data_IF_648288598626
#
_entry.id   IF_648288598626
#
_cell.length_a   1.000
_cell.length_b   1.000
_cell.length_c   1.000
_cell.angle_alpha   90.00
_cell.angle_beta   90.00
_cell.angle_gamma   90.00
#
_symmetry.space_group_name_H-M   'P 1'
#
loop_
_entity.id
_entity.type
_entity.pdbx_description
1 polymer ?
#
# COMPACT_ATOMS: atom_id res chain seq x y z
N UNK A 1 -77.53 -15.26 -28.22
CA UNK A 1 -77.53 -13.65 -28.39
C UNK A 1 -76.64 -13.55 -28.21
N UNK A 2 -75.11 -13.31 -28.96
CA UNK A 2 -74.13 -12.77 -28.79
C UNK A 2 -74.07 -10.92 -28.65
N UNK A 3 -74.54 -10.50 -26.82
CA UNK A 3 -74.33 -9.10 -27.11
C UNK A 3 -73.30 -8.34 -27.23
N UNK A 4 -73.19 -7.61 -28.52
CA UNK A 4 -71.40 -7.03 -28.74
C UNK A 4 -71.54 -6.05 -27.53
N UNK A 5 -70.27 -6.07 -27.26
CA UNK A 5 -69.54 -5.02 -26.12
C UNK A 5 -69.48 -3.70 -26.46
N UNK A 6 -69.78 -2.63 -25.24
CA UNK A 6 -70.18 -0.96 -25.86
C UNK A 6 -68.02 -1.08 -26.26
N UNK A 7 -68.28 -0.13 -26.95
CA UNK A 7 -67.01 0.24 -27.78
C UNK A 7 -65.91 0.99 -26.44
N UNK A 8 -66.80 1.82 -25.47
CA UNK A 8 -66.51 2.20 -24.60
C UNK A 8 -65.55 1.25 -23.81
N UNK A 9 -66.20 0.38 -22.94
CA UNK A 9 -65.47 -0.79 -22.44
C UNK A 9 -64.66 -1.73 -23.14
N UNK A 10 -64.32 -1.80 -23.99
CA UNK A 10 -63.47 -2.41 -25.15
C UNK A 10 -62.25 -1.79 -24.74
N UNK A 11 -62.21 -0.96 -25.26
CA UNK A 11 -61.47 0.72 -25.09
C UNK A 11 -60.38 0.56 -23.73
N UNK A 12 -61.64 0.79 -22.58
CA UNK A 12 -60.72 1.27 -21.37
C UNK A 12 -59.84 -0.24 -21.01
N UNK A 13 -60.51 -1.42 -21.44
CA UNK A 13 -59.99 -2.64 -20.55
C UNK A 13 -58.68 -3.08 -21.40
N UNK A 14 -58.60 -2.63 -22.87
CA UNK A 14 -57.37 -2.38 -23.55
C UNK A 14 -56.50 -1.62 -22.88
N UNK A 15 -56.46 -0.65 -22.37
CA UNK A 15 -56.09 0.68 -21.95
C UNK A 15 -55.47 -0.15 -20.51
N UNK A 16 -56.20 -0.48 -19.69
CA UNK A 16 -55.57 -1.09 -18.70
C UNK A 16 -54.87 -1.96 -18.44
N UNK A 17 -54.93 -2.51 -19.98
CA UNK A 17 -54.01 -3.98 -19.73
C UNK A 17 -52.66 -3.79 -20.36
N UNK A 18 -52.57 -3.10 -21.11
CA UNK A 18 -51.42 -1.78 -21.69
C UNK A 18 -50.53 -1.10 -20.70
N UNK A 19 -51.26 -0.67 -19.57
CA UNK A 19 -50.68 0.18 -18.48
C UNK A 19 -50.16 -0.92 -17.61
N UNK A 20 -51.27 -2.27 -17.33
CA UNK A 20 -50.73 -3.18 -16.28
C UNK A 20 -49.52 -3.43 -16.61
N UNK A 21 -49.24 -4.02 -18.21
CA UNK A 21 -48.14 -4.55 -19.12
C UNK A 21 -46.76 -3.86 -19.00
N UNK A 22 -47.28 -2.26 -19.05
CA UNK A 22 -46.37 -1.48 -18.55
C UNK A 22 -45.69 -1.00 -17.30
N UNK A 23 -46.71 -1.33 -16.46
CA UNK A 23 -45.92 -1.61 -15.18
C UNK A 23 -45.09 -2.59 -14.42
N UNK A 24 -45.46 -3.84 -14.95
CA UNK A 24 -45.02 -4.89 -14.97
C UNK A 24 -43.43 -4.59 -15.60
N UNK A 25 -43.97 -4.51 -16.70
CA UNK A 25 -42.12 -4.91 -17.25
C UNK A 25 -41.13 -3.14 -17.02
N UNK A 26 -41.94 -2.37 -16.89
CA UNK A 26 -40.93 -0.91 -16.37
C UNK A 26 -41.01 -0.81 -15.58
N UNK A 27 -41.76 -0.94 -14.16
CA UNK A 27 -41.47 -0.88 -12.55
C UNK A 27 -40.11 -1.73 -12.11
N UNK A 28 -39.94 -2.66 -12.55
CA UNK A 28 -38.66 -3.27 -12.06
C UNK A 28 -37.37 -2.80 -12.50
N UNK A 29 -37.28 -2.10 -13.74
CA UNK A 29 -36.78 -1.35 -14.09
C UNK A 29 -36.42 0.29 -13.37
N UNK A 30 -37.27 0.19 -12.80
CA UNK A 30 -37.15 1.96 -11.79
C UNK A 30 -36.82 1.72 -10.63
N UNK A 31 -37.64 0.49 -9.88
CA UNK A 31 -37.35 0.43 -8.78
C UNK A 31 -36.36 -0.11 -8.05
N UNK A 32 -34.96 -1.24 -8.69
CA UNK A 32 -33.65 -1.28 -8.69
C UNK A 32 -32.98 -1.04 -9.37
N UNK A 33 -32.61 0.50 -9.39
CA UNK A 33 -31.26 1.26 -9.77
C UNK A 33 -29.93 -0.02 -10.40
N UNK A 34 -29.48 0.00 -11.45
CA UNK A 34 -28.50 -0.59 -11.80
C UNK A 34 -28.69 -1.99 -11.85
N UNK A 35 -29.38 -2.52 -13.33
CA UNK A 35 -29.51 -3.44 -13.54
C UNK A 35 -28.42 -4.31 -14.39
N UNK A 36 -26.83 -4.12 -13.97
CA UNK A 36 -25.60 -4.93 -14.62
C UNK A 36 -24.43 -4.65 -13.63
N UNK A 37 -23.72 -5.39 -14.26
CA UNK A 37 -22.33 -5.64 -13.63
C UNK A 37 -21.10 -5.36 -15.00
N UNK A 38 -19.86 -4.99 -15.02
CA UNK A 38 -18.88 -4.98 -15.44
C UNK A 38 -18.07 -6.13 -14.76
N UNK A 39 -17.87 -7.38 -14.80
CA UNK A 39 -16.61 -8.49 -14.05
C UNK A 39 -15.25 -7.93 -15.24
N UNK A 40 -14.10 -8.02 -14.19
CA UNK A 40 -12.50 -8.59 -14.56
C UNK A 40 -12.05 -9.38 -13.89
N UNK A 41 -11.80 -10.07 -14.22
CA UNK A 41 -10.75 -11.38 -13.46
C UNK A 41 -9.38 -10.55 -13.33
N UNK A 42 -8.41 -10.56 -11.77
CA UNK A 42 -7.06 -10.14 -11.72
C UNK A 42 -6.48 -11.31 -11.17
N UNK A 43 -5.47 -12.05 -11.74
CA UNK A 43 -4.52 -13.14 -11.03
C UNK A 43 -3.22 -12.56 -10.97
N UNK A 44 -2.31 -13.04 -9.84
CA UNK A 44 -1.32 -12.04 -9.34
C UNK A 44 -0.71 -12.95 -8.67
N UNK A 45 0.69 -13.65 -9.41
CA UNK A 45 1.00 -14.96 -9.05
C UNK A 45 2.64 -14.41 -8.96
N UNK A 46 3.64 -13.45 -8.74
CA UNK A 46 4.24 -12.76 -8.23
C UNK A 46 5.12 -12.99 -6.62
N UNK A 47 5.76 -13.33 -6.56
CA UNK A 47 6.62 -14.08 -5.39
C UNK A 47 6.27 -12.87 -3.93
N UNK A 48 5.71 -14.12 -3.00
CA UNK A 48 5.03 -13.11 -1.81
C UNK A 48 3.17 -13.58 -1.86
N UNK A 49 2.81 -13.29 -2.65
CA UNK A 49 1.35 -13.42 -2.97
C UNK A 49 0.61 -14.37 -2.23
N UNK A 50 1.10 -15.68 -2.64
CA UNK A 50 0.36 -16.92 -1.58
C UNK A 50 0.55 -16.50 0.23
N UNK A 51 1.67 -15.83 0.65
CA UNK A 51 1.95 -15.56 2.01
C UNK A 51 1.49 -14.03 2.55
N UNK A 52 0.04 -13.32 1.31
CA UNK A 52 -0.29 -12.31 1.59
C UNK A 52 0.55 -11.09 1.89
N UNK A 53 1.70 -11.00 1.13
CA UNK A 53 2.64 -9.90 1.29
C UNK A 53 2.85 -10.07 -0.62
N UNK A 54 2.73 -8.41 -0.75
CA UNK A 54 2.99 -7.45 -1.90
C UNK A 54 4.55 -7.63 -2.57
N UNK A 55 4.88 -7.09 -3.63
CA UNK A 55 6.35 -7.21 -4.65
C UNK A 55 7.24 -6.84 -3.84
N UNK A 56 7.22 -6.43 -2.69
CA UNK A 56 8.40 -5.57 -2.16
C UNK A 56 8.61 -6.50 -0.31
N UNK A 57 7.49 -7.19 -0.14
CA UNK A 57 7.27 -7.96 0.97
C UNK A 57 6.93 -7.53 2.32
N UNK A 58 5.82 -6.16 1.57
CA UNK A 58 5.19 -5.61 2.73
C UNK A 58 3.56 -6.43 2.73
N UNK A 59 2.77 -5.97 3.48
CA UNK A 59 1.26 -6.31 3.85
C UNK A 59 0.74 -6.55 2.32
N UNK A 60 -0.10 -7.15 1.34
CA UNK A 60 -0.75 -7.03 0.66
C UNK A 60 -2.19 -6.68 0.73
N UNK A 61 -2.56 -5.79 0.46
CA UNK A 61 -3.86 -5.12 0.38
C UNK A 61 -4.58 -4.63 -1.08
N UNK A 62 -5.53 -6.04 -1.66
CA UNK A 62 -6.27 -5.80 -3.09
C UNK A 62 -7.58 -4.27 -3.27
N UNK A 63 -7.49 -4.12 -1.45
CA UNK A 63 -8.91 -2.60 -1.88
C UNK A 63 -8.15 -1.74 -1.74
N UNK A 64 -6.79 -1.68 -1.88
CA UNK A 64 -5.81 -0.21 -2.93
C UNK A 64 -6.40 -0.06 -3.70
N UNK A 65 -6.92 -0.82 -4.68
CA UNK A 65 -7.45 -0.54 -6.66
C UNK A 65 -8.90 0.62 -6.01
N UNK A 66 -9.07 0.54 -4.92
CA UNK A 66 -10.26 1.56 -4.72
C UNK A 66 -9.68 2.95 -3.89
N UNK A 67 -8.30 3.24 -3.58
CA UNK A 67 -7.66 4.30 -3.54
C UNK A 67 -8.18 5.78 -4.67
N UNK A 68 -8.56 6.62 -4.02
CA UNK A 68 -9.19 8.06 -4.72
C UNK A 68 -7.73 8.30 -5.58
N UNK A 69 -6.94 8.57 -5.50
CA UNK A 69 -5.80 8.65 -6.52
C UNK A 69 -6.27 7.70 -7.99
N UNK A 70 -6.12 6.45 -8.05
CA UNK A 70 -6.54 5.59 -8.89
C UNK A 70 -7.58 5.84 -9.26
N UNK A 71 -8.84 6.09 -8.43
CA UNK A 71 -10.25 6.34 -8.85
C UNK A 71 -10.43 7.46 -10.35
N UNK A 72 -9.19 8.88 -9.31
CA UNK A 72 -9.40 10.06 -9.91
C UNK A 72 -8.88 9.56 -11.57
N UNK A 73 -7.65 9.23 -11.43
CA UNK A 73 -7.38 8.53 -12.81
C UNK A 73 -8.03 7.61 -13.66
N UNK A 74 -8.28 6.57 -13.36
CA UNK A 74 -9.77 6.47 -14.08
C UNK A 74 -10.82 7.12 -14.64
N UNK A 75 -11.47 7.64 -13.87
CA UNK A 75 -12.61 8.95 -14.31
C UNK A 75 -12.05 9.62 -15.28
N UNK A 76 -10.69 10.53 -15.30
CA UNK A 76 -10.32 11.14 -16.37
C UNK A 76 -10.06 10.17 -17.52
N UNK A 77 -8.94 8.94 -17.75
CA UNK A 77 -8.84 7.91 -18.66
C UNK A 77 -10.25 7.79 -19.20
N UNK A 78 -11.46 7.65 -18.74
CA UNK A 78 -12.48 7.72 -19.26
C UNK A 78 -13.82 7.97 -19.59
N UNK A 79 -13.14 9.49 -18.96
CA UNK A 79 -13.91 10.84 -19.70
C UNK A 79 -14.92 10.96 -19.08
N UNK A 80 -15.30 10.39 -18.04
CA UNK A 80 -16.42 10.53 -16.72
C UNK A 80 -16.51 10.98 -15.69
N UNK A 81 -15.33 11.93 -15.44
CA UNK A 81 -14.91 12.80 -14.28
C UNK A 81 -16.22 13.97 -14.00
N UNK A 82 -16.64 14.21 -14.60
CA UNK A 82 -17.82 15.65 -14.91
C UNK A 82 -19.26 14.77 -14.22
N UNK A 83 -19.06 13.38 -14.55
CA UNK A 83 -20.34 12.58 -14.46
C UNK A 83 -20.46 12.12 -13.25
N UNK A 84 -19.35 11.29 -12.33
CA UNK A 84 -19.37 10.69 -11.29
C UNK A 84 -17.79 11.26 -10.69
N UNK A 85 -18.17 10.94 -9.04
CA UNK A 85 -17.09 11.41 -8.53
C UNK A 85 -16.45 10.26 -8.35
N UNK A 86 -14.95 10.00 -7.67
CA UNK A 86 -13.88 8.83 -6.48
C UNK A 86 -15.22 7.93 -5.57
N UNK A 87 -15.47 8.76 -4.69
CA UNK A 87 -16.29 8.33 -3.83
C UNK A 87 -18.00 7.77 -4.61
N UNK A 88 -18.23 7.98 -5.56
CA UNK A 88 -19.36 7.53 -6.19
C UNK A 88 -19.01 6.33 -6.55
N UNK A 89 -17.45 6.15 -7.60
CA UNK A 89 -17.41 4.69 -8.23
C UNK A 89 -16.64 4.12 -6.75
N UNK A 90 -15.69 4.47 -5.74
CA UNK A 90 -15.64 3.29 -4.77
C UNK A 90 -16.68 2.36 -4.33
N UNK A 91 -18.19 3.22 -4.37
CA UNK A 91 -18.92 2.05 -3.77
C UNK A 91 -19.65 1.19 -4.91
N UNK A 92 -19.39 1.28 -6.05
CA UNK A 92 -19.77 0.34 -6.98
C UNK A 92 -18.90 -0.99 -7.35
N UNK A 93 -17.29 -0.65 -6.94
CA UNK A 93 -16.42 -2.02 -6.87
C UNK A 93 -16.68 -2.54 -5.64
N UNK A 94 -17.16 -3.87 -6.35
CA UNK A 94 -16.51 -4.99 -5.19
C UNK A 94 -15.64 -5.91 -6.33
N UNK A 95 -15.56 -6.37 -4.91
CA UNK A 95 -14.14 -7.05 -4.77
C UNK A 95 -14.36 -8.78 -3.80
N UNK A 96 -14.24 -9.50 -5.02
CA UNK A 96 -14.46 -11.01 -4.02
C UNK A 96 -13.46 -11.58 -4.62
N UNK A 97 -12.88 -12.77 -3.28
CA UNK A 97 -11.46 -13.32 -3.29
C UNK A 97 -11.77 -14.60 -4.19
N UNK A 98 -10.85 -14.89 -5.15
CA UNK A 98 -11.63 -16.11 -5.76
C UNK A 98 -10.48 -17.23 -4.99
N UNK A 99 -11.08 -17.95 -4.67
CA UNK A 99 -9.99 -19.25 -4.02
C UNK A 99 -9.25 -20.26 -5.17
N UNK A 100 -7.80 -19.22 -5.38
CA UNK A 100 -6.90 -20.01 -6.04
C UNK A 100 -6.81 -21.31 -6.15
N UNK A 101 -6.14 -22.20 -6.87
CA UNK A 101 -6.10 -23.91 -6.49
C UNK A 101 -4.43 -23.77 -5.33
N UNK A 102 -4.01 -23.03 -5.34
CA UNK A 102 -3.53 -23.04 -3.94
C UNK A 102 -4.03 -22.84 -2.79
N UNK A 103 -4.96 -21.62 -2.68
CA UNK A 103 -5.94 -22.03 -1.21
C UNK A 103 -6.65 -22.88 -1.21
N UNK A 104 -7.29 -24.13 -1.86
CA UNK A 104 -8.43 -24.59 -2.30
C UNK A 104 -7.13 -25.92 -1.67
N UNK A 105 -5.33 -26.12 -2.18
CA UNK A 105 -4.60 -27.22 -2.31
C UNK A 105 -4.08 -27.24 -0.26
N UNK A 106 -4.14 -26.01 0.30
CA UNK A 106 -4.27 -25.52 1.66
C UNK A 106 -5.51 -25.90 2.34
N UNK A 107 -5.96 -25.55 2.00
CA UNK A 107 -7.75 -26.07 2.60
C UNK A 107 -7.75 -27.65 2.83
N UNK A 108 -7.44 -28.71 1.31
CA UNK A 108 -7.30 -29.61 1.21
C UNK A 108 -6.25 -30.17 2.12
N UNK A 109 -5.26 -29.59 2.69
CA UNK A 109 -3.83 -30.15 3.05
C UNK A 109 -4.23 -29.97 4.66
N UNK A 110 -5.08 -28.63 5.35
CA UNK A 110 -5.84 -28.54 5.72
C UNK A 110 -6.85 -29.91 6.84
N UNK A 111 -7.86 -29.97 5.78
CA UNK A 111 -8.80 -31.10 6.20
C UNK A 111 -7.77 -32.15 6.23
N UNK A 112 -6.75 -33.04 5.58
CA UNK A 112 -5.94 -34.06 5.63
C UNK A 112 -5.27 -34.46 7.01
N UNK A 113 -4.88 -32.92 8.10
CA UNK A 113 -4.79 -33.36 9.00
C UNK A 113 -5.57 -33.02 10.42
N UNK A 114 -6.86 -32.90 10.02
CA UNK A 114 -7.86 -32.86 11.00
C UNK A 114 -8.03 -33.87 11.77
N UNK A 115 -7.08 -34.58 12.10
CA UNK A 115 -7.06 -35.73 12.86
C UNK A 115 -6.07 -35.81 14.52
N UNK A 116 -5.94 -34.27 14.28
CA UNK A 116 -5.25 -33.89 15.81
C UNK A 116 -5.67 -32.58 15.98
N UNK A 117 -6.34 -33.11 17.45
CA UNK A 117 -7.10 -31.55 18.03
C UNK A 117 -5.82 -30.00 18.19
N UNK A 118 -5.94 -29.44 17.30
CA UNK A 118 -5.07 -28.36 17.22
C UNK A 118 -6.15 -27.43 16.36
N UNK A 119 -6.95 -26.14 17.37
CA UNK A 119 -7.41 -25.29 16.33
C UNK A 119 -7.44 -24.96 15.54
N UNK A 120 -8.62 -24.91 14.52
CA UNK A 120 -8.42 -24.23 13.19
C UNK A 120 -8.32 -22.54 13.17
N UNK A 121 -8.04 -22.07 14.34
CA UNK A 121 -8.06 -20.54 14.79
C UNK A 121 -6.81 -20.38 13.70
N UNK A 122 -8.23 -19.41 12.78
CA UNK A 122 -7.15 -17.92 11.71
C UNK A 122 -6.19 -18.14 10.81
N UNK A 123 -5.72 -19.41 10.68
CA UNK A 123 -4.70 -19.38 9.31
C UNK A 123 -5.94 -18.52 8.00
N UNK A 124 -5.36 -17.27 8.53
CA UNK A 124 -5.66 -16.29 6.71
C UNK A 124 -5.35 -16.73 5.14
N UNK A 125 -5.89 -17.27 4.60
CA UNK A 125 -5.96 -18.29 3.52
C UNK A 125 -5.81 -16.78 2.12
N UNK A 126 -4.37 -16.43 2.40
CA UNK A 126 -3.85 -15.41 1.51
C UNK A 126 -4.20 -16.13 -0.43
N UNK A 127 -4.78 -15.49 -1.50
CA UNK A 127 -5.26 -15.36 -2.65
C UNK A 127 -4.38 -14.52 -3.32
N UNK A 128 -4.06 -14.97 -4.78
CA UNK A 128 -3.54 -13.56 -5.85
C UNK A 128 -4.91 -13.81 -6.78
N UNK A 129 -5.92 -14.53 -6.85
CA UNK A 129 -6.93 -14.23 -7.45
C UNK A 129 -8.62 -13.77 -6.93
N UNK A 130 -8.65 -12.67 -8.20
CA UNK A 130 -9.55 -11.39 -7.80
C UNK A 130 -10.55 -11.25 -8.67
N UNK A 131 -11.97 -11.57 -8.33
CA UNK A 131 -13.16 -11.26 -9.27
C UNK A 131 -13.49 -9.69 -9.10
N UNK A 132 -13.06 -8.67 -9.69
CA UNK A 132 -13.39 -7.26 -10.07
C UNK A 132 -14.91 -6.52 -10.70
N UNK A 133 -15.68 -6.11 -9.55
CA UNK A 133 -17.03 -5.72 -10.58
C UNK A 133 -17.21 -4.48 -10.07
N UNK A 134 -17.62 -4.05 -11.04
CA UNK A 134 -18.22 -2.59 -10.99
C UNK A 134 -19.75 -2.75 -11.46
N UNK A 135 -20.31 -2.03 -10.96
CA UNK A 135 -21.52 -1.99 -10.66
C UNK A 135 -22.40 -1.15 -11.64
N UNK A 136 -23.80 -1.14 -12.66
CA UNK A 136 -23.85 -0.23 -13.54
C UNK A 136 -24.01 1.20 -12.70
N UNK A 137 -23.80 2.07 -14.24
CA UNK A 137 -23.53 3.37 -13.95
C UNK A 137 -25.02 4.32 -14.89
N UNK A 138 -26.08 4.00 -13.89
CA UNK A 138 -27.32 4.86 -14.23
C UNK A 138 -28.41 4.42 -13.79
N UNK A 139 -29.77 4.51 -14.44
CA UNK A 139 -30.86 3.90 -14.46
C UNK A 139 -30.89 2.96 -15.64
N UNK A 140 -30.39 3.61 -16.95
CA UNK A 140 -30.17 2.50 -17.78
C UNK A 140 -28.80 1.36 -18.14
N UNK A 141 -28.68 0.53 -17.74
CA UNK A 141 -27.82 -0.42 -18.38
C UNK A 141 -26.64 -0.07 -19.72
N UNK A 142 -25.44 0.42 -19.29
CA UNK A 142 -24.53 1.02 -20.37
C UNK A 142 -23.13 -0.34 -20.43
N UNK A 143 -23.85 -1.31 -21.23
CA UNK A 143 -22.40 -2.27 -21.22
C UNK A 143 -21.18 -2.05 -21.49
N UNK A 144 -20.97 -0.60 -22.32
CA UNK A 144 -19.79 -0.44 -22.91
C UNK A 144 -19.02 0.57 -21.70
N UNK A 145 -19.79 1.73 -21.73
CA UNK A 145 -19.37 2.58 -20.65
C UNK A 145 -18.77 1.70 -19.06
N UNK A 146 -19.76 0.87 -18.56
CA UNK A 146 -18.99 -0.31 -17.44
C UNK A 146 -17.81 -1.07 -17.70
N UNK A 147 -17.79 -1.82 -19.21
CA UNK A 147 -16.65 -2.58 -19.74
C UNK A 147 -15.76 -1.59 -19.82
N UNK A 148 -15.59 0.17 -19.89
CA UNK A 148 -14.55 0.70 -20.29
C UNK A 148 -14.07 0.77 -18.91
N UNK A 149 -15.01 1.17 -17.82
CA UNK A 149 -14.72 1.57 -16.65
C UNK A 149 -13.69 0.58 -16.17
N UNK A 150 -14.86 -0.78 -16.18
CA UNK A 150 -13.55 -1.87 -15.60
C UNK A 150 -12.09 -1.99 -16.12
N UNK A 151 -12.40 -1.78 -17.41
CA UNK A 151 -10.78 -2.18 -18.02
C UNK A 151 -9.86 -1.49 -17.58
N UNK A 152 -10.47 -0.07 -17.25
CA UNK A 152 -9.72 1.42 -16.96
C UNK A 152 -9.29 1.03 -15.26
N UNK A 153 -10.00 0.49 -14.72
CA UNK A 153 -9.54 0.59 -13.24
C UNK A 153 -8.82 -0.54 -12.97
N UNK A 154 -8.67 -1.59 -13.51
CA UNK A 154 -7.40 -2.87 -13.72
C UNK A 154 -6.56 -1.89 -13.75
N UNK A 155 -6.48 -1.58 -15.13
CA UNK A 155 -5.09 -1.07 -15.74
C UNK A 155 -4.32 0.11 -15.05
N UNK A 156 -5.14 0.96 -14.46
CA UNK A 156 -4.20 1.88 -13.73
C UNK A 156 -4.26 1.23 -12.23
N UNK A 157 -4.95 0.54 -11.51
CA UNK A 157 -4.10 -0.39 -10.81
C UNK A 157 -2.90 -1.58 -10.92
N UNK A 158 -2.47 -1.42 -11.97
CA UNK A 158 -1.28 -2.56 -12.56
C UNK A 158 -0.30 -0.88 -12.45
N UNK A 159 -0.82 -0.19 -13.13
CA UNK A 159 0.42 0.94 -13.09
C UNK A 159 0.74 1.47 -12.27
N UNK A 160 -0.82 1.45 -10.92
CA UNK A 160 -0.39 1.88 -9.35
C UNK A 160 0.44 1.20 -8.94
N UNK A 161 0.58 -0.41 -9.01
CA UNK A 161 1.24 -1.32 -8.21
C UNK A 161 2.70 -1.31 -8.86
N UNK A 162 3.16 -1.24 -10.06
CA UNK A 162 4.38 -0.67 -10.87
C UNK A 162 4.83 0.57 -10.06
N UNK A 163 4.41 2.07 -10.10
CA UNK A 163 4.55 2.89 -9.20
C UNK A 163 4.79 2.60 -8.03
N UNK A 164 3.96 2.22 -7.00
CA UNK A 164 4.34 1.57 -5.59
C UNK A 164 5.62 0.57 -5.92
N UNK A 165 5.99 -0.24 -6.47
CA UNK A 165 7.31 -0.80 -6.68
C UNK A 165 8.24 0.27 -6.60
N UNK A 166 7.99 0.71 -7.70
CA UNK A 166 8.73 2.10 -8.13
C UNK A 166 9.08 3.66 -7.08
N UNK A 167 8.05 3.74 -6.19
CA UNK A 167 8.08 4.85 -5.77
C UNK A 167 8.70 4.92 -4.07
N UNK A 168 9.13 4.01 -3.55
CA UNK A 168 10.00 3.78 -2.80
C UNK A 168 11.70 4.21 -2.91
N UNK A 169 11.80 4.30 -4.23
CA UNK A 169 12.93 4.23 -5.13
C UNK A 169 13.18 5.43 -6.26
N UNK A 170 12.71 6.47 -5.92
CA UNK A 170 12.96 8.00 -6.47
C UNK A 170 13.88 8.30 -5.07
N UNK A 171 15.19 8.19 -5.87
CA UNK A 171 16.41 8.70 -4.94
C UNK A 171 16.40 10.62 -5.67
N UNK A 172 15.06 10.84 -5.48
CA UNK A 172 15.39 12.20 -6.22
C UNK A 172 15.58 13.16 -5.10
N UNK A 173 16.92 13.71 -5.20
CA UNK A 173 18.06 14.24 -4.44
C UNK A 173 17.07 15.20 -3.93
N UNK A 174 17.46 15.64 -2.33
CA UNK A 174 16.26 16.26 -1.94
C UNK A 174 16.86 17.76 -2.00
N UNK A 175 18.27 17.97 -3.30
CA UNK A 175 19.01 19.08 -3.36
C UNK A 175 18.88 19.36 -4.76
N UNK A 176 18.63 20.44 -5.79
CA UNK A 176 18.82 20.27 -7.10
C UNK A 176 20.50 20.65 -7.27
N UNK A 177 21.31 20.17 -8.63
CA UNK A 177 22.49 20.55 -8.61
C UNK A 177 23.09 21.86 -7.71
N UNK A 178 22.24 23.07 -9.06
CA UNK A 178 22.62 23.93 -8.53
C UNK A 178 22.82 24.98 -6.70
N UNK A 179 21.65 24.08 -6.40
CA UNK A 179 21.39 24.76 -4.84
C UNK A 179 22.34 23.44 -4.35
N UNK A 180 22.98 22.40 -4.22
CA UNK A 180 24.23 21.79 -3.76
C UNK A 180 25.63 22.22 -3.51
N UNK A 181 25.72 22.71 -5.27
CA UNK A 181 26.98 23.56 -5.48
C UNK A 181 27.03 24.85 -4.92
N UNK A 182 25.42 25.50 -4.60
CA UNK A 182 25.67 26.60 -3.76
C UNK A 182 26.35 26.94 -2.13
N UNK A 183 26.23 25.94 -2.45
CA UNK A 183 26.90 25.83 -0.22
C UNK A 183 27.91 25.86 -0.06
N UNK A 184 28.38 26.16 0.84
CA UNK A 184 29.64 26.05 1.52
C UNK A 184 30.49 24.74 1.25
N UNK A 185 31.62 24.53 0.97
CA UNK A 185 32.34 22.60 0.83
C UNK A 185 32.38 21.91 1.67
N UNK A 186 32.13 22.05 3.44
CA UNK A 186 31.86 21.43 4.41
C UNK A 186 30.17 21.05 3.92
N UNK A 187 29.48 21.64 4.11
CA UNK A 187 28.17 21.00 4.35
C UNK A 187 28.11 20.70 2.55
N UNK A 188 28.37 21.29 1.19
CA UNK A 188 28.05 20.61 0.10
C UNK A 188 29.02 19.11 0.19
N UNK A 189 29.56 18.50 0.71
CA UNK A 189 30.11 17.63 0.84
C UNK A 189 29.33 16.54 1.76
N UNK A 190 28.86 17.07 3.07
CA UNK A 190 28.07 16.45 4.05
C UNK A 190 26.58 15.93 2.92
N UNK A 191 25.83 16.89 2.49
CA UNK A 191 24.94 16.60 1.68
C UNK A 191 24.87 15.68 0.80
N UNK A 192 26.41 15.49 -0.31
CA UNK A 192 26.40 14.44 -1.14
C UNK A 192 26.69 13.02 -0.45
N UNK A 193 27.22 13.31 0.75
CA UNK A 193 27.69 11.92 1.25
C UNK A 193 25.80 10.99 1.69
N UNK A 194 25.29 11.92 2.48
CA UNK A 194 23.92 11.69 2.77
C UNK A 194 23.19 11.23 1.25
N UNK A 195 23.48 11.92 0.46
CA UNK A 195 22.76 11.37 -0.98
C UNK A 195 23.29 10.43 -1.80
N UNK A 196 24.84 9.93 -1.40
CA UNK A 196 25.57 8.59 -1.67
C UNK A 196 25.26 7.47 -0.76
N UNK A 197 24.77 7.63 0.10
CA UNK A 197 23.99 6.57 1.47
C UNK A 197 22.61 6.42 0.85
N UNK A 198 21.84 7.47 1.04
CA UNK A 198 20.74 6.78 0.54
C UNK A 198 20.28 6.36 -1.01
N UNK A 199 21.50 6.15 -2.29
CA UNK A 199 21.35 5.51 -3.53
C UNK A 199 22.29 4.15 -2.74
N UNK A 200 23.23 4.22 -2.02
CA UNK A 200 23.03 2.64 -1.48
C UNK A 200 21.67 1.94 -1.08
N UNK A 201 21.48 2.39 0.01
CA UNK A 201 20.50 2.10 0.61
C UNK A 201 19.63 1.63 -0.33
N UNK A 202 19.09 2.87 -1.19
CA UNK A 202 17.98 2.34 -1.92
C UNK A 202 18.12 1.24 -3.09
N UNK A 203 19.28 0.87 -3.74
CA UNK A 203 19.60 -0.16 -4.26
C UNK A 203 19.72 -1.42 -3.77
N UNK A 204 19.65 -1.18 -2.20
CA UNK A 204 20.23 -2.44 -1.08
C UNK A 204 18.82 -3.12 -1.31
N UNK A 205 17.43 -2.42 -1.15
CA UNK A 205 16.11 -2.71 -1.42
C UNK A 205 15.98 -3.61 -2.42
N UNK A 206 16.29 -3.54 -3.19
CA UNK A 206 16.72 -4.14 -4.79
C UNK A 206 16.57 -5.32 -4.45
N UNK A 207 17.66 -5.26 -4.43
CA UNK A 207 19.52 -6.61 -4.13
C UNK A 207 18.39 -7.55 -3.29
N UNK A 208 18.02 -6.98 -1.93
CA UNK A 208 17.63 -7.88 -1.13
C UNK A 208 16.23 -8.44 -1.67
N UNK A 209 14.99 -8.23 -2.76
CA UNK A 209 13.64 -8.41 -2.90
C UNK A 209 14.56 -9.21 -3.94
N UNK A 210 15.66 -9.44 -4.78
CA UNK A 210 15.54 -9.80 -6.09
C UNK A 210 17.02 -10.01 -5.77
N UNK A 211 17.52 -10.65 -5.63
CA UNK A 211 19.39 -11.05 -5.25
C UNK A 211 19.91 -11.42 -6.60
N UNK A 212 19.27 -12.31 -7.26
CA UNK A 212 19.26 -13.22 -8.57
C UNK A 212 18.88 -12.57 -9.78
N UNK A 213 18.40 -10.87 -9.53
CA UNK A 213 18.12 -11.07 -10.91
C UNK A 213 19.21 -9.32 -12.09
N UNK A 214 19.57 -10.07 -13.01
CA UNK A 214 20.47 -9.74 -14.31
C UNK A 214 19.75 -9.51 -15.19
N UNK A 215 19.68 -7.93 -15.22
CA UNK A 215 19.64 -7.29 -16.33
C UNK A 215 19.49 -7.85 -17.74
N UNK A 216 18.63 -8.20 -18.56
CA UNK A 216 19.11 -8.51 -20.35
C UNK A 216 19.40 -7.55 -21.11
N UNK A 217 19.41 -6.28 -20.60
CA UNK A 217 20.14 -5.58 -21.87
C UNK A 217 21.41 -5.23 -20.94
N UNK A 218 21.92 -4.59 -19.69
CA UNK A 218 23.07 -4.61 -19.73
C UNK A 218 24.12 -5.34 -18.95
N UNK A 219 23.43 -6.62 -18.60
CA UNK A 219 24.11 -7.74 -17.66
C UNK A 219 24.36 -7.74 -16.64
N UNK A 220 23.80 -6.44 -15.63
CA UNK A 220 23.86 -6.00 -14.06
C UNK A 220 23.42 -6.89 -13.86
N UNK A 221 23.69 -6.67 -12.61
CA UNK A 221 22.51 -7.08 -10.76
C UNK A 221 22.97 -5.84 -10.49
N UNK A 222 21.43 -6.10 -9.22
CA UNK A 222 21.65 -5.03 -8.32
C UNK A 222 22.90 -4.87 -7.24
N UNK A 223 23.60 -5.58 -7.21
CA UNK A 223 24.58 -5.70 -6.37
C UNK A 223 26.13 -5.23 -6.85
N UNK A 224 25.83 -5.72 -8.40
CA UNK A 224 27.13 -4.81 -9.30
C UNK A 224 26.98 -2.97 -9.03
N UNK A 225 25.26 -2.62 -9.31
CA UNK A 225 25.19 -1.38 -8.88
C UNK A 225 25.56 -0.64 -7.23
N UNK A 226 24.94 -1.75 -6.30
CA UNK A 226 25.47 -1.68 -5.23
C UNK A 226 26.57 -1.25 -4.83
N UNK A 227 27.80 -2.02 -5.46
CA UNK A 227 28.91 -1.66 -5.03
C UNK A 227 29.76 -0.52 -5.74
N UNK A 228 29.09 -0.32 -7.09
CA UNK A 228 29.66 1.08 -7.37
C UNK A 228 29.29 2.17 -6.95
N UNK A 229 28.23 2.13 -6.30
CA UNK A 229 27.29 3.55 -5.62
C UNK A 229 28.36 3.74 -4.29
N UNK A 230 28.84 2.05 -3.30
CA UNK A 230 29.48 2.40 -2.54
C UNK A 230 30.88 2.48 -2.97
N UNK A 231 31.38 2.52 -3.93
CA UNK A 231 32.79 3.49 -4.34
C UNK A 231 32.27 4.62 -4.48
N UNK A 232 31.39 4.93 -5.03
CA UNK A 232 30.77 6.80 -5.06
C UNK A 232 31.57 7.31 -3.42
N UNK A 233 30.30 6.27 -2.66
CA UNK A 233 29.91 6.99 -1.41
C UNK A 233 31.32 7.23 -0.86
N UNK A 234 31.92 5.73 -0.61
CA UNK A 234 33.50 5.46 0.07
C UNK A 234 34.81 6.11 -0.35
N UNK A 235 34.81 6.21 -1.62
CA UNK A 235 35.81 6.76 -2.27
C UNK A 235 36.24 7.69 -2.72
N UNK A 236 34.63 8.40 -4.09
CA UNK A 236 34.97 9.84 -4.48
C UNK A 236 34.64 10.53 -3.62
N UNK A 237 33.44 10.48 -2.92
CA UNK A 237 32.19 11.38 -2.17
C UNK A 237 33.43 11.95 -0.61
N UNK A 238 33.87 10.12 0.00
CA UNK A 238 34.70 10.66 1.32
C UNK A 238 36.12 11.05 1.04
N UNK A 239 37.04 10.44 -0.13
CA UNK A 239 38.56 11.22 -0.41
C UNK A 239 38.21 13.16 -0.64
N UNK A 240 37.17 13.39 -1.18
CA UNK A 240 36.82 15.09 -1.36
C UNK A 240 36.16 15.63 -0.11
N UNK A 241 35.75 15.11 0.73
CA UNK A 241 35.39 15.43 1.98
C UNK A 241 36.38 15.66 3.00
N UNK A 242 37.42 14.31 2.44
CA UNK A 242 38.53 14.35 3.26
C UNK A 242 39.86 15.42 2.95
N UNK A 243 39.50 16.16 2.16
CA UNK A 243 40.24 16.80 1.44
C UNK A 243 39.86 18.39 1.64
N UNK A 244 38.55 18.77 1.65
CA UNK A 244 37.62 19.69 2.09
C UNK A 244 38.04 19.65 4.06
N UNK A 245 38.11 18.59 4.41
CA UNK A 245 38.43 18.64 6.29
C UNK A 245 40.22 18.86 6.57
N UNK A 246 41.02 18.37 5.24
CA UNK A 246 42.41 18.87 5.47
C UNK A 246 42.78 20.05 5.62
N UNK A 247 42.11 20.80 3.75
CA UNK A 247 42.65 21.77 3.55
C UNK A 247 41.64 23.03 4.85
N UNK A 248 40.60 22.66 5.41
CA UNK A 248 39.73 23.33 5.98
C UNK A 248 39.37 24.73 4.74
N UNK A 249 38.90 23.90 3.58
CA UNK A 249 38.28 24.42 2.13
C UNK A 249 36.92 25.05 2.32
N UNK A 250 36.43 26.12 2.51
CA UNK A 250 35.46 27.22 2.70
C UNK A 250 35.51 28.65 1.99
N UNK A 251 34.15 28.37 1.81
CA UNK A 251 33.39 29.35 0.68
C UNK A 251 33.23 30.85 1.46
N UNK A 252 32.92 30.66 2.84
CA UNK A 252 33.18 31.33 3.73
C UNK A 252 34.20 32.19 4.70
N UNK A 253 34.59 33.53 4.18
CA UNK A 253 35.27 33.98 4.89
C UNK A 253 35.36 33.53 6.55
N UNK A 254 34.58 33.51 7.24
CA UNK A 254 34.47 33.54 8.75
C UNK A 254 34.61 32.24 9.19
N UNK A 255 35.06 31.15 8.49
CA UNK A 255 35.18 29.70 8.85
C UNK A 255 35.26 29.11 10.12
N UNK A 256 36.10 30.39 10.79
CA UNK A 256 37.04 30.15 12.24
C UNK A 256 35.54 30.38 13.52
N UNK A 257 34.78 31.30 12.93
CA UNK A 257 33.88 31.69 13.73
C UNK A 257 32.52 30.40 14.22
N UNK A 258 32.49 29.53 13.19
CA UNK A 258 31.30 28.90 12.93
C UNK A 258 32.40 27.20 13.32
N UNK A 259 33.34 27.24 13.58
CA UNK A 259 34.52 26.06 14.12
C UNK A 259 33.90 26.30 15.91
N UNK A 260 34.44 27.66 15.90
CA UNK A 260 34.25 27.82 17.83
C UNK A 260 32.83 27.37 18.04
N UNK A 261 31.78 28.04 17.28
CA UNK A 261 29.98 27.32 17.62
C UNK A 261 30.46 25.94 17.74
N UNK A 262 30.50 24.84 16.75
CA UNK A 262 30.86 23.95 17.07
C UNK A 262 31.34 23.20 17.77
N UNK A 263 32.96 23.61 18.61
CA UNK A 263 33.75 23.61 19.26
C UNK A 263 33.09 23.76 20.76
N UNK A 264 32.50 24.64 21.22
CA UNK A 264 31.57 25.17 22.36
C UNK A 264 30.39 23.83 22.60
N UNK A 265 29.83 23.58 21.33
CA UNK A 265 28.81 22.79 21.24
C UNK A 265 29.10 20.83 21.74
N UNK A 266 30.04 20.58 20.90
CA UNK A 266 31.20 19.46 21.33
C UNK A 266 31.70 19.10 22.86
N UNK A 267 32.05 20.05 23.39
CA UNK A 267 32.41 20.38 24.40
C UNK A 267 31.06 20.18 25.45
N UNK A 268 30.08 21.08 25.50
CA UNK A 268 29.33 20.80 25.97
C UNK A 268 28.37 19.35 26.19
N UNK A 269 28.43 18.34 24.74
CA UNK A 269 28.25 17.45 25.05
C UNK A 269 29.58 16.46 25.61
N UNK A 270 30.69 16.26 25.45
CA UNK A 270 31.30 16.04 26.51
C UNK A 270 31.52 15.99 27.49
N UNK A 271 31.54 17.21 28.14
CA UNK A 271 31.39 17.29 29.16
C UNK A 271 30.17 16.76 30.01
N UNK A 272 28.88 16.34 29.35
CA UNK A 272 28.01 15.85 29.61
C UNK A 272 27.66 14.48 29.51
N UNK A 273 28.77 13.79 29.04
CA UNK A 273 28.84 12.34 28.96
C UNK A 273 30.18 12.03 29.58
N UNK A 274 31.09 12.74 29.97
CA UNK A 274 31.76 12.49 30.99
C UNK A 274 30.68 12.51 32.31
N UNK A 275 29.89 13.41 32.67
CA UNK A 275 29.45 13.87 33.49
C UNK A 275 28.33 12.39 33.97
N UNK A 276 27.77 11.73 33.02
CA UNK A 276 26.86 10.60 33.13
C UNK A 276 27.86 9.08 33.37
N UNK A 277 28.91 9.59 32.89
CA UNK A 277 30.22 8.32 33.09
C UNK A 277 30.60 7.85 34.55
N UNK A 278 30.97 9.82 34.87
CA UNK A 278 31.09 9.71 36.49
C UNK A 278 30.34 9.45 37.33
N UNK A 279 29.06 9.48 37.18
CA UNK A 279 27.76 9.09 37.64
C UNK A 279 27.41 7.69 37.90
N UNK A 280 27.79 6.99 37.14
CA UNK A 280 27.63 5.37 36.65
C UNK A 280 28.75 4.82 37.57
N UNK A 281 30.09 5.19 37.43
CA UNK A 281 31.02 4.90 37.82
C UNK A 281 31.01 5.36 39.77
N UNK A 282 30.65 6.21 39.75
CA UNK A 282 30.11 6.70 41.62
C UNK A 282 29.27 5.97 42.04
N UNK A 283 28.37 5.02 41.03
CA UNK A 283 26.94 4.39 41.93
C UNK A 283 27.72 3.46 41.87
N UNK A 284 28.85 2.27 41.01
CA UNK A 284 29.22 1.42 40.81
C UNK A 284 30.49 1.06 41.77
N UNK A 285 30.93 2.24 42.19
CA UNK A 285 31.72 2.14 43.23
C UNK A 285 31.07 1.95 44.27
N UNK A 286 29.98 2.72 45.06
CA UNK A 286 29.29 2.89 46.01
C UNK A 286 28.12 1.63 45.84
N UNK A 287 28.26 0.64 44.91
CA UNK A 287 26.85 -0.34 45.09
C UNK A 287 27.88 -1.73 45.72
N UNK A 288 27.73 -1.82 46.92
CA UNK A 288 28.98 -3.45 47.86
C UNK A 288 27.53 -4.78 47.15
N UNK A 289 28.56 -5.38 46.26
CA UNK A 289 28.65 -6.09 45.77
C UNK A 289 28.32 -7.42 46.68
N UNK A 290 29.14 -7.47 48.16
CA UNK A 290 29.81 -8.48 48.76
C UNK A 290 29.05 -8.73 50.38
N UNK A 291 27.69 -7.69 49.90
CA UNK A 291 27.02 -7.79 51.62
C UNK A 291 25.07 -8.03 51.49
N UNK A 292 24.88 -8.53 49.82
CA UNK A 292 23.71 -8.27 49.59
C UNK A 292 22.89 -9.90 49.83
N UNK A 293 23.52 -11.13 50.66
CA UNK A 293 23.23 -11.96 51.11
C UNK A 293 22.09 -12.11 51.64
N UNK A 294 20.67 -11.92 51.25
CA UNK A 294 19.73 -12.00 51.98
C UNK A 294 19.83 -14.17 52.51
N UNK A 295 20.06 -13.97 53.70
CA UNK A 295 20.27 -15.43 54.57
C UNK A 295 18.74 -15.60 54.08
N UNK A 296 18.22 -16.04 52.96
CA UNK A 296 16.72 -16.70 53.11
C UNK A 296 16.73 -17.92 54.07
N UNK A 297 15.28 -18.25 55.26
CA UNK A 297 14.96 -18.96 55.50
C UNK A 297 14.82 -19.85 54.24
N UNK A 298 14.90 -21.53 54.96
CA UNK A 298 14.52 -22.27 53.64
C UNK A 298 13.35 -22.16 52.15
N UNK A 299 12.49 -21.38 52.85
CA UNK A 299 11.10 -21.58 51.96
C UNK A 299 11.66 -20.55 50.93
N UNK A 300 12.56 -19.34 51.22
CA UNK A 300 12.31 -18.19 50.10
C UNK A 300 13.95 -18.08 49.39
N UNK A 301 14.55 -19.61 49.21
CA UNK A 301 15.93 -19.34 48.81
C UNK A 301 15.87 -19.17 47.25
N UNK A 302 14.66 -19.24 46.22
CA UNK A 302 15.03 -19.30 45.14
C UNK A 302 14.53 -17.79 44.41
N UNK A 303 14.02 -16.63 45.32
CA UNK A 303 13.48 -15.49 44.63
C UNK A 303 14.33 -13.84 45.04
N UNK A 304 15.70 -14.18 45.59
CA UNK A 304 16.20 -13.02 46.18
C UNK A 304 17.52 -12.68 45.22
N UNK A 305 18.41 -14.07 44.39
CA UNK A 305 19.80 -13.86 44.14
C UNK A 305 19.35 -13.83 42.82
N UNK A 306 18.23 -13.55 41.81
CA UNK A 306 18.63 -13.14 40.46
C UNK A 306 17.80 -11.81 39.92
N UNK A 307 17.06 -10.60 40.72
CA UNK A 307 17.49 -9.71 40.17
C UNK A 307 18.36 -8.72 40.81
N UNK A 308 19.00 -9.36 41.73
CA UNK A 308 20.07 -7.62 42.13
C UNK A 308 21.63 -7.99 40.92
N UNK A 309 21.51 -9.14 40.24
CA UNK A 309 22.61 -9.20 39.63
C UNK A 309 22.29 -8.68 38.02
N UNK A 310 20.79 -8.43 37.46
CA UNK A 310 20.46 -7.91 36.41
C UNK A 310 20.74 -6.44 36.58
N UNK A 311 20.26 -6.09 37.58
CA UNK A 311 20.73 -4.26 38.09
C UNK A 311 22.21 -3.70 38.15
N UNK A 312 23.01 -4.49 38.47
CA UNK A 312 24.45 -4.65 38.09
C UNK A 312 25.03 -4.94 36.88
N UNK A 313 24.51 -6.08 36.52
CA UNK A 313 24.70 -6.07 34.69
C UNK A 313 24.36 -4.73 33.95
N UNK A 314 22.86 -4.45 33.86
CA UNK A 314 22.73 -3.09 33.30
C UNK A 314 23.56 -2.07 33.44
N UNK A 315 24.03 -1.78 35.03
CA UNK A 315 24.67 -0.84 35.71
C UNK A 315 26.15 -1.00 34.39
N UNK A 316 26.31 -1.58 34.00
CA UNK A 316 27.59 -2.09 33.58
C UNK A 316 27.57 -1.91 31.85
N UNK A 317 26.65 -2.12 31.79
CA UNK A 317 25.88 -1.95 30.07
C UNK A 317 26.14 -0.49 30.24
N UNK A 318 25.04 0.03 30.93
CA UNK A 318 25.58 1.35 30.43
C UNK A 318 26.23 1.96 30.84
N UNK A 319 27.79 1.40 31.13
CA UNK A 319 29.01 2.17 31.45
C UNK A 319 29.73 2.18 30.70
N UNK A 320 29.56 1.12 29.76
CA UNK A 320 30.18 0.78 28.60
C UNK A 320 29.75 1.26 27.12
N UNK A 321 28.21 1.60 27.19
CA UNK A 321 27.84 2.52 26.74
C UNK A 321 28.27 4.02 26.63
N UNK A 322 28.33 4.45 28.11
CA UNK A 322 28.74 5.80 28.00
C UNK A 322 30.32 6.28 27.78
N UNK A 323 30.92 5.56 28.56
CA UNK A 323 32.22 5.44 27.83
C UNK A 323 32.60 5.33 26.35
N UNK A 324 31.44 4.65 25.53
CA UNK A 324 32.05 5.23 23.69
C UNK A 324 31.50 6.04 23.55
N UNK A 325 30.46 6.48 24.33
CA UNK A 325 29.88 7.95 24.09
C UNK A 325 31.04 9.21 24.34
N UNK A 326 31.76 9.00 25.33
CA UNK A 326 32.53 9.72 25.68
C UNK A 326 33.60 9.87 24.79
N UNK A 327 34.33 8.87 24.40
CA UNK A 327 35.26 8.79 23.60
C UNK A 327 35.27 9.36 22.22
N UNK A 328 34.01 8.77 21.79
CA UNK A 328 33.15 9.68 20.25
C UNK A 328 33.26 10.89 20.58
N UNK A 329 32.42 11.57 21.88
CA UNK A 329 32.58 13.35 21.61
C UNK A 329 34.00 13.94 22.05
N UNK A 330 34.79 13.16 22.63
CA UNK A 330 36.59 13.59 22.54
C UNK A 330 37.16 13.39 21.66
N UNK A 331 36.53 12.54 20.40
CA UNK A 331 37.70 12.40 19.42
C UNK A 331 37.16 13.76 18.13
N UNK A 332 35.60 13.96 18.29
CA UNK A 332 34.92 15.15 17.47
C UNK A 332 35.68 16.45 18.58
N UNK A 333 35.84 16.77 19.45
CA UNK A 333 36.60 17.68 20.36
C UNK A 333 37.93 17.41 19.35
N UNK A 334 38.36 16.80 19.83
CA UNK A 334 39.87 17.03 18.95
C UNK A 334 40.09 17.29 17.59
N UNK A 335 39.20 16.72 16.91
CA UNK A 335 38.86 16.84 15.16
C UNK A 335 39.06 18.51 15.15
N UNK A 336 37.73 19.03 16.03
CA UNK A 336 37.78 20.85 15.86
C UNK A 336 38.53 21.53 16.12
N UNK A 337 39.30 20.74 17.07
CA UNK A 337 40.34 21.88 17.46
C UNK A 337 40.94 21.87 16.56
N UNK A 338 41.86 20.53 16.08
CA UNK A 338 43.13 20.47 14.77
C UNK A 338 41.98 21.20 14.09
N UNK A 339 41.12 21.93 13.07
CA UNK A 339 40.58 22.59 12.49
C UNK A 339 40.54 23.98 12.82
N UNK A 340 40.81 24.49 14.26
CA UNK A 340 41.42 26.05 14.18
C UNK A 340 42.47 26.07 14.20
N UNK A 341 43.18 25.12 14.63
CA UNK A 341 44.65 25.23 14.89
C UNK A 341 45.00 25.62 13.52
N UNK A 342 44.96 24.73 12.42
CA UNK A 342 45.07 25.23 11.13
C UNK A 342 44.27 26.35 10.32
N UNK A 343 43.52 26.79 10.82
CA UNK A 343 43.35 28.10 10.52
C UNK A 343 43.63 29.29 10.95
N UNK A 344 44.54 29.32 12.08
CA UNK A 344 45.32 29.93 12.70
C UNK A 344 46.86 29.99 12.29
N UNK A 345 46.66 28.96 11.67
CA UNK A 345 48.35 29.01 10.82
C UNK A 345 47.93 28.42 9.05
N UNK A 346 47.37 29.41 8.25
CA UNK A 346 47.02 29.51 7.03
C UNK A 346 48.45 28.74 5.94
N UNK A 347 47.60 27.79 5.43
CA UNK A 347 48.71 26.92 4.25
C UNK A 347 48.38 27.68 3.38
N UNK A 348 50.07 27.17 2.32
CA UNK A 348 50.27 27.68 1.32
C UNK A 348 49.33 28.12 0.66
N UNK A 349 48.70 29.54 0.00
CA UNK A 349 47.81 29.95 -1.24
C UNK A 349 47.40 29.19 -2.23
N UNK A 350 48.87 28.78 -2.69
CA UNK A 350 48.66 28.28 -4.34
C UNK A 350 47.87 26.90 -4.43
N UNK A 351 48.71 26.17 -2.85
CA UNK A 351 47.91 24.73 -2.50
C UNK A 351 46.20 24.56 -2.21
N UNK A 352 46.23 25.60 -1.42
CA UNK A 352 44.42 25.54 -1.76
C UNK A 352 43.70 26.19 -2.12
N UNK A 353 44.05 26.97 -3.17
CA UNK A 353 43.65 27.29 -4.89
C UNK A 353 43.52 26.10 -5.51
N UNK A 354 44.48 25.51 -5.75
CA UNK A 354 45.11 23.63 -6.57
C UNK A 354 43.95 23.15 -5.74
N UNK A 355 43.36 23.09 -4.51
CA UNK A 355 42.79 22.01 -3.71
C UNK A 355 41.15 22.07 -4.15
N UNK A 356 41.15 23.68 -3.75
CA UNK A 356 40.05 24.00 -4.12
C UNK A 356 38.92 24.12 -5.41
N UNK A 357 39.98 24.12 -6.66
CA UNK A 357 40.08 23.25 -7.44
C UNK A 357 39.35 21.99 -8.08
N UNK A 358 40.22 20.88 -6.92
CA UNK A 358 39.80 20.04 -7.38
C UNK A 358 38.78 19.85 -6.90
N UNK A 359 38.81 19.79 -5.35
CA UNK A 359 37.18 19.66 -4.25
C UNK A 359 36.17 19.95 -5.63
N UNK A 360 36.12 21.23 -6.31
CA UNK A 360 34.89 21.60 -7.32
C UNK A 360 34.84 20.92 -8.58
N UNK A 361 35.81 20.11 -8.89
CA UNK A 361 35.56 18.89 -10.20
C UNK A 361 35.00 17.81 -9.37
N UNK A 362 36.18 17.56 -8.24
CA UNK A 362 35.71 15.32 -8.27
C UNK A 362 33.95 15.78 -7.28
N UNK A 363 33.82 16.83 -6.71
CA UNK A 363 32.27 16.37 -6.15
C UNK A 363 31.66 16.95 -7.59
N UNK A 364 31.76 17.71 -8.35
CA UNK A 364 31.25 17.02 -9.97
C UNK A 364 30.73 16.11 -10.59
N UNK A 365 32.04 15.86 -10.64
CA UNK A 365 32.25 14.37 -11.39
C UNK A 365 31.13 13.74 -10.58
N UNK A 366 31.71 12.85 -9.11
CA UNK A 366 30.94 12.07 -7.88
C UNK A 366 29.47 12.52 -8.11
N UNK A 367 28.73 13.23 -8.13
CA UNK A 367 27.24 14.11 -8.46
C UNK A 367 26.96 13.10 -9.71
N UNK A 368 27.50 13.69 -10.97
CA UNK A 368 27.27 13.19 -12.38
C UNK A 368 26.80 11.53 -12.64
N UNK A 369 28.00 10.91 -11.73
CA UNK A 369 28.20 9.51 -11.70
C UNK A 369 27.04 8.92 -10.66
N UNK A 370 26.74 10.07 -9.15
CA UNK A 370 25.20 9.12 -8.49
C UNK A 370 24.17 9.74 -9.39
N UNK A 371 24.03 10.76 -10.26
CA UNK A 371 22.86 10.51 -11.31
C UNK A 371 22.87 9.25 -12.05
N UNK A 372 24.02 9.10 -12.68
CA UNK A 372 24.29 7.79 -13.79
C UNK A 372 23.77 6.42 -12.65
N UNK A 373 24.36 6.28 -12.22
CA UNK A 373 23.72 5.21 -11.73
C UNK A 373 22.59 4.95 -10.90
N UNK A 374 21.81 6.15 -10.19
CA UNK A 374 20.04 6.50 -9.98
C UNK A 374 19.47 5.80 -11.47
N UNK A 375 20.27 6.46 -12.27
CA UNK A 375 18.89 6.34 -13.74
C UNK A 375 19.41 4.77 -13.99
N UNK A 376 20.29 4.38 -14.05
CA UNK A 376 20.83 2.75 -14.39
C UNK A 376 19.80 2.03 -13.26
N UNK A 377 20.06 2.45 -12.00
CA UNK A 377 18.95 1.57 -11.20
C UNK A 377 17.54 1.36 -11.10
N UNK A 378 16.74 2.25 -11.58
CA UNK A 378 15.59 3.11 -12.17
C UNK A 378 15.18 1.98 -13.08
N UNK A 379 16.09 2.08 -14.56
CA UNK A 379 15.76 1.51 -15.70
C UNK A 379 16.07 -0.32 -15.26
N UNK A 380 16.78 -0.95 -14.02
CA UNK A 380 17.19 -2.07 -13.83
C UNK A 380 16.16 -2.59 -12.58
N UNK A 381 15.37 -1.48 -12.04
CA UNK A 381 13.85 -2.02 -11.73
C UNK A 381 12.60 -2.05 -12.19
N UNK A 382 12.47 -1.29 -13.27
CA UNK A 382 12.14 -0.94 -14.05
C UNK A 382 11.27 -2.73 -15.31
N UNK A 383 12.90 -2.89 -15.62
CA UNK A 383 13.32 -3.95 -16.23
C UNK A 383 12.91 -5.60 -15.45
N UNK A 384 13.05 -5.52 -13.69
CA UNK A 384 12.89 -6.47 -13.16
C UNK A 384 11.05 -6.52 -12.47
N UNK A 385 10.53 -5.46 -12.24
CA UNK A 385 9.37 -5.02 -12.57
C UNK A 385 8.70 -5.81 -13.78
N UNK A 386 8.64 -5.55 -14.99
CA UNK A 386 8.30 -6.31 -16.11
C UNK A 386 8.38 -7.28 -16.55
N UNK A 387 9.54 -7.97 -16.00
CA UNK A 387 9.59 -9.18 -16.42
C UNK A 387 9.50 -10.30 -15.41
N UNK A 388 9.85 -10.37 -13.84
CA UNK A 388 9.50 -11.00 -13.19
C UNK A 388 8.00 -10.47 -12.12
N UNK A 389 7.86 -9.64 -12.35
CA UNK A 389 6.34 -8.92 -11.43
C UNK A 389 5.36 -9.20 -12.21
N UNK A 390 5.43 -7.71 -13.25
CA UNK A 390 4.49 -7.41 -13.93
C UNK A 390 3.99 -8.45 -15.22
N UNK A 391 4.52 -9.27 -15.80
CA UNK A 391 4.84 -10.45 -16.64
C UNK A 391 3.64 -11.67 -15.88
N UNK A 392 3.82 -11.72 -14.52
CA UNK A 392 3.03 -12.41 -13.64
C UNK A 392 1.55 -11.72 -13.17
N UNK A 393 1.36 -10.87 -13.46
CA UNK A 393 0.23 -10.75 -13.21
C UNK A 393 -0.99 -10.17 -14.50
N UNK A 394 -1.72 -11.26 -14.66
CA UNK A 394 -2.82 -11.82 -15.69
C UNK A 394 -3.98 -10.91 -15.22
N UNK A 395 -4.93 -10.47 -16.40
CA UNK A 395 -6.17 -9.72 -16.76
C UNK A 395 -6.63 -10.47 -17.57
N UNK A 396 -8.07 -10.83 -16.92
CA UNK A 396 -9.37 -11.16 -17.79
C UNK A 396 -9.72 -9.89 -18.87
N UNK A 397 -10.04 -10.57 -19.93
CA UNK A 397 -11.37 -10.03 -20.93
C UNK A 397 -11.91 -9.01 -19.76
N UNK A 398 -12.78 -8.38 -19.84
CA UNK A 398 -14.07 -7.82 -19.22
C UNK A 398 -14.88 -8.46 -19.86
N UNK A 399 -15.94 -9.07 -19.07
CA UNK A 399 -17.89 -9.65 -19.40
C UNK A 399 -18.54 -8.28 -18.17
N UNK A 400 -19.89 -8.40 -19.40
CA UNK A 400 -21.00 -7.56 -18.91
C UNK A 400 -22.02 -8.52 -18.90
N UNK A 401 -22.58 -8.48 -17.42
CA UNK A 401 -23.55 -9.25 -17.20
C UNK A 401 -24.66 -8.30 -16.93
N UNK A 402 -26.03 -8.66 -17.50
CA UNK A 402 -27.03 -7.85 -16.81
C UNK A 402 -28.20 -8.95 -15.91
N UNK A 403 -28.30 -8.32 -14.75
CA UNK A 403 -28.64 -9.13 -13.73
C UNK A 403 -30.35 -8.36 -13.94
N UNK A 404 -30.61 -9.45 -14.72
CA UNK A 404 -32.40 -9.67 -14.97
C UNK A 404 -32.68 -10.16 -13.59
N UNK A 405 -33.38 -9.12 -12.96
CA UNK A 405 -34.43 -9.11 -11.82
C UNK A 405 -35.82 -10.47 -11.89
N UNK A 406 -35.87 -10.49 -13.37
CA UNK A 406 -37.36 -11.34 -13.60
C UNK A 406 -36.64 -12.72 -13.98
N UNK A 407 -36.87 -13.60 -12.81
CA UNK A 407 -37.13 -15.29 -13.64
C UNK A 407 -38.07 -14.93 -14.92
N UNK A 408 -37.82 -15.12 -16.49
CA UNK A 408 -38.90 -14.60 -17.15
C UNK A 408 -40.37 -15.05 -16.78
N UNK A 409 -40.07 -16.41 -15.68
CA UNK A 409 -41.19 -16.95 -15.35
C UNK A 409 -42.31 -16.77 -14.43
N UNK A 410 -41.29 -15.72 -13.74
CA UNK A 410 -42.11 -14.80 -12.50
C UNK A 410 -42.94 -13.54 -12.71
N UNK A 411 -42.15 -13.02 -13.78
CA UNK A 411 -42.62 -11.93 -14.52
C UNK A 411 -44.14 -12.68 -15.34
N UNK A 412 -43.89 -13.26 -16.05
CA UNK A 412 -44.95 -14.03 -17.15
C UNK A 412 -46.11 -14.56 -15.99
N UNK A 413 -45.40 -14.97 -14.66
CA UNK A 413 -46.63 -15.78 -13.94
C UNK A 413 -47.00 -14.56 -13.66
N UNK A 414 -46.78 -13.51 -13.18
CA UNK A 414 -47.30 -12.17 -12.42
C UNK A 414 -48.44 -11.80 -13.37
N UNK A 415 -47.75 -11.14 -14.79
CA UNK A 415 -48.82 -11.18 -16.01
C UNK A 415 -49.89 -12.21 -16.20
N UNK A 416 -49.88 -13.39 -16.36
CA UNK A 416 -51.02 -14.28 -16.25
C UNK A 416 -51.96 -14.12 -14.86
N UNK A 417 -51.77 -14.12 -14.04
CA UNK A 417 -52.25 -13.66 -12.13
C UNK A 417 -52.77 -12.28 -12.75
N UNK A 418 -52.30 -11.11 -13.50
CA UNK A 418 -53.12 -10.22 -13.27
C UNK A 418 -53.74 -9.82 -14.90
N UNK A 419 -53.70 -10.75 -15.85
CA UNK A 419 -54.86 -11.25 -16.99
C UNK A 419 -55.93 -11.92 -16.25
N UNK A 420 -55.70 -13.16 -15.30
CA UNK A 420 -57.00 -13.48 -15.15
C UNK A 420 -57.58 -12.84 -13.97
N UNK A 421 -56.98 -11.36 -13.45
CA UNK A 421 -57.60 -10.87 -12.35
C UNK A 421 -58.30 -9.67 -13.07
N UNK A 422 -58.26 -9.27 -14.47
CA UNK A 422 -59.04 -8.38 -15.00
C UNK A 422 -60.06 -9.35 -15.83
N UNK A 423 -59.63 -10.36 -16.19
CA UNK A 423 -61.02 -11.63 -16.33
C UNK A 423 -61.95 -11.37 -15.42
N UNK A 424 -61.57 -11.88 -14.54
CA UNK A 424 -62.53 -11.91 -13.55
C UNK A 424 -63.19 -10.67 -13.12
N UNK A 425 -62.74 -9.33 -13.23
CA UNK A 425 -63.10 -8.66 -12.79
C UNK A 425 -64.62 -7.73 -13.48
N UNK A 426 -64.24 -8.31 -14.90
CA UNK A 426 -65.04 -8.54 -16.38
C UNK A 426 -66.15 -9.51 -16.14
N UNK A 427 -65.71 -10.55 -15.60
CA UNK A 427 -67.16 -11.51 -15.54
C UNK A 427 -68.04 -10.82 -14.49
N UNK A 428 -66.83 -10.27 -13.51
CA UNK A 428 -68.24 -9.80 -12.17
C UNK A 428 -68.89 -8.78 -12.60
N UNK A 429 -68.52 -7.42 -13.58
CA UNK A 429 -69.03 -6.71 -14.46
C UNK A 429 -70.30 -7.00 -15.10
N UNK A 430 -69.97 -7.94 -15.63
CA UNK A 430 -70.78 -8.61 -16.73
C UNK A 430 -72.21 -9.47 -16.03
N UNK A 431 -71.75 -9.37 -15.12
CA UNK A 431 -73.47 -9.61 -13.99
C UNK A 431 -74.04 -11.14 -13.96
N UNK A 432 -72.41 -11.88 -14.18
CA UNK A 432 -72.81 -13.71 -14.51
C UNK A 432 -72.76 -14.33 -13.64
N UNK A 433 -71.93 -14.08 -12.07
CA UNK A 433 -72.35 -15.12 -10.78
C UNK A 433 -71.87 -13.97 -10.21
N UNK A 434 -72.36 -13.13 -9.11
CA UNK A 434 -71.80 -12.32 -7.64
C UNK A 434 -71.19 -13.77 -6.48
N UNK A 435 -71.69 -15.23 -6.74
CA UNK A 435 -71.55 -15.87 -6.21
C UNK A 435 -70.34 -16.81 -5.80
N UNK A 436 -70.11 -16.94 -7.13
CA UNK A 436 -68.91 -17.79 -7.89
C UNK A 436 -67.24 -16.52 -6.99
N UNK A 437 -67.80 -15.13 -7.27
CA UNK A 437 -66.65 -14.74 -6.64
C UNK A 437 -66.19 -14.56 -5.42
N UNK A 438 -67.20 -14.45 -4.32
CA UNK A 438 -67.09 -14.73 -2.62
C UNK A 438 -66.36 -15.52 -2.51
N UNK A 439 -66.44 -17.34 -3.24
CA UNK A 439 -66.18 -18.38 -2.83
C UNK A 439 -64.65 -18.48 -3.43
N UNK A 440 -64.12 -17.65 -4.20
CA UNK A 440 -63.20 -18.04 -5.68
C UNK A 440 -61.73 -16.91 -4.58
N UNK A 441 -62.60 -16.46 -4.06
CA UNK A 441 -62.08 -15.12 -2.92
C UNK A 441 -61.37 -15.70 -1.92
N UNK A 442 -62.35 -16.06 -1.26
CA UNK A 442 -61.81 -17.03 0.30
C UNK A 442 -60.81 -18.16 0.45
N UNK A 443 -60.92 -18.72 -1.05
CA UNK A 443 -60.50 -19.79 -0.71
C UNK A 443 -59.17 -19.89 -1.42
N UNK A 444 -58.46 -18.81 -2.09
CA UNK A 444 -57.69 -18.05 -2.60
C UNK A 444 -56.89 -17.44 -1.53
N UNK A 445 -57.82 -16.78 -0.50
CA UNK A 445 -57.25 -16.05 0.63
C UNK A 445 -56.44 -16.92 1.48
N UNK A 446 -57.54 -17.94 1.81
CA UNK A 446 -56.70 -19.51 2.58
C UNK A 446 -55.88 -19.76 2.11
N UNK A 447 -55.70 -20.23 0.72
CA UNK A 447 -53.98 -20.45 0.59
C UNK A 447 -52.95 -19.88 0.43
N UNK A 448 -53.01 -18.31 -0.15
CA UNK A 448 -52.20 -17.30 0.15
C UNK A 448 -51.71 -17.04 1.77
N UNK A 449 -52.33 -17.16 2.90
CA UNK A 449 -52.41 -17.37 4.35
C UNK A 449 -51.84 -18.44 4.85
N UNK A 450 -51.78 -19.62 3.92
CA UNK A 450 -50.97 -20.83 4.64
C UNK A 450 -49.79 -20.69 4.21
N UNK A 451 -49.24 -20.36 2.73
CA UNK A 451 -48.40 -20.26 2.45
C UNK A 451 -47.36 -19.19 2.39
N UNK A 452 -48.00 -18.35 3.41
CA UNK A 452 -47.25 -17.25 4.17
C UNK A 452 -47.09 -17.57 5.54
N UNK A 453 -47.70 -18.04 6.14
CA UNK A 453 -47.28 -18.81 7.70
C UNK A 453 -46.82 -19.89 7.44
N UNK A 454 -46.41 -20.37 6.42
CA UNK A 454 -45.23 -21.77 6.81
C UNK A 454 -44.15 -21.23 6.20
N UNK A 455 -44.21 -20.09 5.01
CA UNK A 455 -42.48 -19.04 5.37
C UNK A 455 -42.30 -18.17 6.49
N UNK A 456 -43.29 -17.98 7.39
CA UNK A 456 -42.75 -17.31 8.40
C UNK A 456 -42.26 -18.04 9.97
N UNK A 457 -42.71 -19.58 9.32
CA UNK A 457 -41.83 -20.52 10.73
C UNK A 457 -40.89 -20.92 10.47
N UNK A 458 -40.34 -20.29 9.31
CA UNK A 458 -38.72 -21.33 8.75
C UNK A 458 -37.86 -20.19 8.65
#
# INVERSE_FOLDING_TARGET
MKRRLSIRTQKLMAVSLILALLITFACPWLAEGRTGSATTYISLAFDGIGEGLDSKGNHFDINEIKNEEILKKVLKNTGLEKKYTPQELKQRIVITPLAGKSALNELTKMNIRVDKTESVAEKAIHTGDYEITVKEIGLLPNPFANLKLSKALVTEYQNHLKTAYLKDSSVSLAYKKDDMFSLDYPEMMLVMAQEADALVRYIATFEKNSPEFVSQKTGLTFADLRSQAETVRDKEVGNTADIVDYYILSKDDNRSAYENVKLKRANLILTKDQGIEGGINYILQAYDNTSNYIIASEDAADLATSQENEFYGMLMDQLVNSKHATISAKYDVTKIQQHLDKLSHPQNPETVEAMTKSVSKDAKVSFERMEELKSQVKALAEENYDLNIGSKISISKASYHVHTWGNLLVNFILFLILVKLIHSLYLYYKGKEKDYFREALANKYQIINDVVQKKLKR
#
